data_IF_428709529026
#
_entry.id   IF_428709529026
#
_cell.length_a   1.000
_cell.length_b   1.000
_cell.length_c   1.000
_cell.angle_alpha   90.00
_cell.angle_beta   90.00
_cell.angle_gamma   90.00
#
_symmetry.space_group_name_H-M   'P 1'
#
loop_
_entity.id
_entity.type
_entity.pdbx_description
1 polymer ?
#
# COMPACT_ATOMS: atom_id res chain seq x y z
N UNK A 1 -13.38 -19.09 5.69
CA UNK A 1 -14.05 -19.28 4.76
C UNK A 1 -14.19 -19.12 4.03
N UNK A 2 -13.35 -19.18 2.77
CA UNK A 2 -13.61 -18.69 1.27
C UNK A 2 -14.58 -19.25 0.29
N UNK A 3 -15.31 -18.23 0.44
CA UNK A 3 -16.88 -18.57 -0.21
C UNK A 3 -16.00 -18.71 -1.83
N UNK A 4 -16.33 -19.86 -2.76
CA UNK A 4 -16.91 -20.23 -4.20
C UNK A 4 -15.94 -19.42 -5.13
N UNK A 5 -15.37 -19.73 -5.56
CA UNK A 5 -15.11 -18.99 -7.68
C UNK A 5 -14.85 -18.11 -7.72
N UNK A 6 -13.70 -16.93 -7.48
CA UNK A 6 -13.48 -15.92 -7.95
C UNK A 6 -12.77 -16.26 -9.00
N UNK A 7 -13.55 -15.92 -10.27
CA UNK A 7 -13.34 -16.39 -11.98
C UNK A 7 -12.35 -14.99 -12.16
N UNK A 8 -12.60 -13.74 -10.95
CA UNK A 8 -11.19 -13.19 -11.03
C UNK A 8 -10.62 -12.62 -9.69
N UNK A 9 -9.88 -11.59 -9.58
CA UNK A 9 -9.62 -10.92 -8.46
C UNK A 9 -9.77 -9.01 -8.60
N UNK A 10 -10.35 -9.08 -7.89
CA UNK A 10 -10.13 -7.23 -7.89
C UNK A 10 -9.78 -6.63 -6.99
N UNK A 11 -8.80 -5.50 -7.60
CA UNK A 11 -8.12 -4.83 -6.10
C UNK A 11 -9.00 -3.36 -6.28
N UNK A 12 -9.87 -3.40 -5.60
CA UNK A 12 -10.97 -2.23 -5.30
C UNK A 12 -10.13 -1.02 -4.07
N UNK A 13 -10.08 0.48 -4.79
CA UNK A 13 -8.98 1.15 -4.05
C UNK A 13 -9.64 2.45 -4.17
N UNK A 14 -9.55 3.90 -3.48
CA UNK A 14 -10.06 4.78 -3.76
C UNK A 14 -8.79 5.79 -4.51
N UNK A 15 -7.80 4.83 -5.20
CA UNK A 15 -6.65 5.31 -5.75
C UNK A 15 -6.81 5.75 -7.23
N UNK A 16 -5.76 6.96 -7.67
CA UNK A 16 -5.93 6.44 -8.65
C UNK A 16 -5.23 5.44 -9.77
N UNK A 17 -5.30 5.42 -11.09
CA UNK A 17 -5.00 4.34 -11.13
C UNK A 17 -2.89 4.32 -11.26
N UNK A 18 -2.46 5.39 -11.66
CA UNK A 18 -1.13 5.79 -11.46
C UNK A 18 -0.44 6.57 -10.67
N UNK A 19 -1.23 6.10 -9.29
CA UNK A 19 -0.53 6.38 -7.55
C UNK A 19 0.42 5.50 -7.83
N UNK A 20 1.83 5.99 -7.01
CA UNK A 20 2.89 5.23 -6.98
C UNK A 20 2.77 4.41 -5.35
N UNK A 21 3.20 3.35 -5.07
CA UNK A 21 3.12 2.71 -3.62
C UNK A 21 4.44 2.38 -3.84
N UNK A 22 4.80 3.23 -2.56
CA UNK A 22 6.53 2.42 -1.86
C UNK A 22 6.08 1.37 -0.96
N UNK A 23 6.59 -0.25 -1.58
CA UNK A 23 6.20 -1.18 -0.81
C UNK A 23 7.75 -1.66 -0.29
N UNK A 24 6.97 -2.34 1.03
CA UNK A 24 8.27 -3.54 1.89
C UNK A 24 8.35 -4.63 1.79
N UNK A 25 8.90 -5.48 1.58
CA UNK A 25 8.50 -7.22 2.27
C UNK A 25 8.89 -6.89 3.37
N UNK A 26 7.67 -7.32 4.44
CA UNK A 26 8.08 -7.27 5.88
C UNK A 26 9.39 -8.14 6.38
N UNK A 27 9.64 -9.35 5.94
CA UNK A 27 10.63 -9.93 6.11
C UNK A 27 12.08 -8.99 5.97
N UNK A 28 11.84 -8.41 5.05
CA UNK A 28 13.36 -7.33 4.67
C UNK A 28 13.43 -6.83 6.57
N UNK A 29 12.21 -5.97 7.17
CA UNK A 29 12.44 -5.14 8.51
C UNK A 29 13.39 -5.46 8.95
N UNK A 30 13.30 -6.77 9.49
CA UNK A 30 14.81 -6.94 10.19
C UNK A 30 15.59 -7.43 10.18
N UNK A 31 16.62 -7.76 9.73
CA UNK A 31 17.69 -7.27 8.60
C UNK A 31 17.82 -6.10 8.79
N UNK A 32 17.30 -5.17 8.19
CA UNK A 32 17.78 -3.94 8.09
C UNK A 32 17.88 -3.41 9.95
N UNK A 33 16.63 -3.48 10.33
CA UNK A 33 17.08 -2.74 11.72
C UNK A 33 18.25 -3.55 12.60
N UNK A 34 18.35 -4.36 12.56
CA UNK A 34 19.37 -4.91 13.00
C UNK A 34 21.15 -4.26 12.94
N UNK A 35 21.01 -4.26 11.11
CA UNK A 35 22.16 -3.04 10.43
C UNK A 35 22.29 -1.80 11.33
N UNK A 36 21.25 -1.10 11.54
CA UNK A 36 20.77 0.14 11.76
C UNK A 36 21.81 -0.09 13.20
N UNK A 37 21.28 -1.17 14.06
CA UNK A 37 21.17 -0.98 15.65
C UNK A 37 23.18 -1.70 15.58
N UNK A 38 23.63 -2.20 14.69
CA UNK A 38 24.20 -2.71 14.76
C UNK A 38 26.11 -1.66 14.29
N UNK A 39 25.59 -0.98 13.60
CA UNK A 39 26.28 0.29 12.96
C UNK A 39 25.95 1.89 13.47
N UNK A 40 25.23 2.20 14.90
CA UNK A 40 24.29 3.01 15.08
C UNK A 40 25.27 4.82 15.23
N UNK A 41 26.22 4.30 15.36
CA UNK A 41 27.09 5.48 15.04
C UNK A 41 27.11 6.29 13.58
N UNK A 42 26.34 5.13 12.87
CA UNK A 42 26.39 5.88 11.18
C UNK A 42 25.12 6.17 11.32
N UNK A 43 23.79 5.89 11.83
CA UNK A 43 22.31 5.95 11.57
C UNK A 43 22.00 7.15 12.51
N UNK A 44 22.33 7.51 13.88
CA UNK A 44 21.58 8.34 14.83
C UNK A 44 22.09 9.46 14.08
N UNK A 45 20.60 9.96 14.38
CA UNK A 45 20.07 11.18 14.15
C UNK A 45 19.49 11.88 12.66
N UNK A 46 19.57 10.33 11.80
CA UNK A 46 18.84 10.21 10.38
C UNK A 46 17.58 9.83 10.31
N UNK A 47 16.67 10.20 9.40
CA UNK A 47 15.68 9.51 8.88
C UNK A 47 15.99 8.97 8.03
N UNK A 48 15.30 7.56 7.76
CA UNK A 48 15.64 6.08 6.88
C UNK A 48 13.77 5.77 6.32
N UNK A 49 14.38 6.49 4.99
CA UNK A 49 13.31 6.01 4.59
C UNK A 49 13.65 4.30 4.19
N UNK A 50 12.64 3.42 3.98
CA UNK A 50 13.15 2.37 3.65
C UNK A 50 11.70 1.65 2.73
N UNK A 51 12.25 1.63 1.57
CA UNK A 51 11.50 0.89 0.59
C UNK A 51 12.37 -0.05 -0.20
N UNK A 52 11.64 -1.10 -0.37
CA UNK A 52 12.00 -2.04 -1.25
C UNK A 52 11.34 -2.17 -3.10
N UNK A 53 10.01 -1.26 -3.23
CA UNK A 53 9.75 -1.02 -4.72
C UNK A 53 9.01 0.46 -4.66
N UNK A 54 9.04 0.10 -6.14
CA UNK A 54 7.92 1.63 -6.06
C UNK A 54 7.01 0.45 -7.12
N UNK A 55 5.64 0.69 -7.14
CA UNK A 55 4.88 0.34 -8.25
C UNK A 55 3.74 1.01 -8.51
N UNK A 56 3.66 1.32 -9.68
CA UNK A 56 1.88 1.48 -9.99
C UNK A 56 0.60 1.20 -9.31
N UNK A 57 -0.24 1.57 -8.89
CA UNK A 57 -1.55 0.76 -8.68
C UNK A 57 -2.19 0.12 -9.61
N UNK A 58 -1.65 0.45 -10.78
CA UNK A 58 -2.63 0.06 -12.05
C UNK A 58 -1.34 -1.61 -12.55
N UNK A 59 -0.30 -1.66 -12.02
CA UNK A 59 0.29 -2.73 -12.07
C UNK A 59 0.10 -4.02 -11.08
N UNK A 60 -0.46 -3.44 -9.84
CA UNK A 60 -0.62 -4.73 -8.76
C UNK A 60 -1.37 -5.64 -9.51
N UNK A 61 -2.81 -5.38 -10.41
CA UNK A 61 -3.33 -6.41 -10.96
C UNK A 61 -2.81 -7.46 -11.59
N UNK A 62 -1.82 -6.70 -12.58
CA UNK A 62 -0.96 -7.57 -13.66
C UNK A 62 0.17 -8.48 -13.13
N UNK A 63 0.67 -7.61 -11.78
CA UNK A 63 1.94 -8.82 -10.76
C UNK A 63 0.91 -10.30 -10.38
N UNK A 64 -0.21 -10.25 -9.53
CA UNK A 64 -0.78 -10.80 -9.22
C UNK A 64 -1.41 -12.07 -10.06
N UNK A 65 -1.99 -11.10 -11.46
CA UNK A 65 -2.41 -12.41 -12.86
C UNK A 65 -1.36 -13.34 -12.87
N UNK A 66 0.09 -12.57 -13.10
CA UNK A 66 1.62 -13.47 -13.39
C UNK A 66 1.51 -14.43 -12.78
N UNK A 67 1.41 -14.30 -11.23
CA UNK A 67 1.14 -15.01 -10.30
C UNK A 67 1.12 -15.86 -10.27
N UNK A 68 -0.51 -16.04 -9.85
CA UNK A 68 -1.16 -16.72 -9.76
C UNK A 68 -2.10 -17.42 -10.92
N UNK A 69 -1.84 -17.11 -12.19
CA UNK A 69 -2.72 -16.93 -13.43
C UNK A 69 -3.98 -17.12 -13.12
N UNK A 70 -4.63 -16.14 -12.56
CA UNK A 70 -5.88 -15.71 -12.68
C UNK A 70 -5.84 -14.12 -12.56
N UNK A 71 -6.91 -14.30 -13.69
CA UNK A 71 -7.24 -13.10 -14.03
C UNK A 71 -7.57 -11.75 -12.84
N UNK A 72 -7.01 -10.55 -13.42
CA UNK A 72 -7.10 -9.44 -12.13
C UNK A 72 -7.35 -8.37 -12.85
N UNK A 73 -8.06 -7.50 -11.84
CA UNK A 73 -8.50 -5.98 -12.53
C UNK A 73 -8.30 -4.95 -11.23
N UNK A 74 -8.03 -3.71 -11.54
CA UNK A 74 -7.80 -2.82 -10.94
C UNK A 74 -9.49 -2.02 -10.76
N UNK A 75 -9.77 -1.51 -9.51
CA UNK A 75 -11.13 -0.66 -9.44
C UNK A 75 -11.29 0.28 -8.72
N UNK A 76 -10.68 1.71 -9.43
CA UNK A 76 -11.32 2.54 -8.56
C UNK A 76 -12.57 3.24 -8.23
N UNK A 77 -12.63 3.09 -7.05
CA UNK A 77 -13.89 3.40 -6.14
C UNK A 77 -13.71 4.74 -5.81
N UNK A 78 -15.36 5.38 -5.41
CA UNK A 78 -15.54 6.62 -4.75
C UNK A 78 -15.35 6.33 -3.00
N UNK A 79 -14.66 7.30 -2.52
CA UNK A 79 -14.85 7.36 -0.75
C UNK A 79 -15.84 6.46 -0.55
N UNK A 80 -16.89 6.93 -0.80
CA UNK A 80 -18.48 6.80 -0.10
C UNK A 80 -18.47 5.12 -0.52
N UNK A 81 -17.88 4.49 -1.57
CA UNK A 81 -18.53 2.91 -2.28
C UNK A 81 -17.05 2.64 -1.12
N UNK A 82 -16.00 2.64 -1.55
CA UNK A 82 -14.90 2.17 -0.48
C UNK A 82 -14.89 2.45 1.01
N UNK A 83 -15.70 3.06 1.17
CA UNK A 83 -16.70 3.00 2.71
C UNK A 83 -17.22 1.92 3.38
N UNK A 84 -17.62 1.67 2.82
CA UNK A 84 -19.09 0.97 2.14
C UNK A 84 -18.39 -0.51 2.43
N UNK A 85 -17.12 -0.91 1.92
CA UNK A 85 -16.33 -2.59 1.03
C UNK A 85 -15.63 -2.61 2.78
N UNK A 86 -15.43 -1.88 3.32
CA UNK A 86 -14.32 -1.47 4.95
C UNK A 86 -14.93 -2.36 5.71
N UNK A 87 -15.54 -3.60 5.43
CA UNK A 87 -16.21 -4.24 7.00
C UNK A 87 -16.23 -5.12 8.08
N UNK A 88 -14.46 -4.85 7.51
CA UNK A 88 -13.41 -5.20 8.81
C UNK A 88 -12.76 -4.50 10.26
N UNK A 89 -13.22 -2.87 9.44
CA UNK A 89 -12.54 -1.97 10.33
C UNK A 89 -14.06 -1.33 11.20
N UNK A 90 -14.17 -1.08 12.27
CA UNK A 90 -15.03 -1.21 13.12
C UNK A 90 -16.03 0.13 13.30
N UNK A 91 -14.89 1.20 13.07
CA UNK A 91 -15.80 2.64 13.32
C UNK A 91 -15.54 3.37 12.71
N UNK A 92 -16.63 4.53 12.21
CA UNK A 92 -15.38 5.74 11.13
C UNK A 92 -14.48 6.29 10.90
N UNK A 93 -14.13 6.25 11.73
CA UNK A 93 -12.79 7.11 12.01
C UNK A 93 -11.75 6.12 11.46
N UNK A 94 -11.93 4.89 12.02
CA UNK A 94 -10.42 3.95 10.64
C UNK A 94 -10.88 3.63 9.83
N UNK A 95 -11.85 3.82 8.74
CA UNK A 95 -12.14 3.91 7.75
C UNK A 95 -11.77 5.25 6.79
N UNK A 96 -12.36 6.34 7.35
CA UNK A 96 -11.59 7.89 6.94
C UNK A 96 -10.57 7.98 7.34
N UNK A 97 -9.42 7.10 8.19
CA UNK A 97 -8.18 7.41 8.28
C UNK A 97 -7.42 6.92 7.02
N UNK A 98 -8.06 5.45 6.85
CA UNK A 98 -7.61 4.71 5.66
C UNK A 98 -7.96 5.26 4.80
N UNK A 99 -9.04 5.93 4.21
CA UNK A 99 -9.13 6.67 3.06
C UNK A 99 -7.74 7.74 3.14
N UNK A 100 -8.12 8.40 3.86
CA UNK A 100 -6.79 9.89 4.42
C UNK A 100 -5.52 9.27 3.87
N UNK A 101 -4.95 8.30 4.42
CA UNK A 101 -3.86 7.73 4.25
C UNK A 101 -3.53 7.50 2.63
N UNK A 102 -4.74 6.64 1.68
CA UNK A 102 -4.21 6.51 0.60
C UNK A 102 -4.44 7.93 -0.32
N UNK A 103 -5.05 8.93 -0.20
CA UNK A 103 -5.19 10.25 -0.29
C UNK A 103 -3.72 10.74 0.06
N UNK A 104 -3.18 11.05 1.05
CA UNK A 104 -1.75 11.41 1.30
C UNK A 104 -0.97 10.56 0.38
N UNK A 105 -0.76 9.41 0.36
CA UNK A 105 -0.24 8.41 -1.06
C UNK A 105 -0.20 9.23 -2.35
N UNK A 106 -1.61 9.53 -2.70
CA UNK A 106 -1.43 10.07 -4.10
C UNK A 106 -1.41 11.53 -4.23
N UNK A 107 -1.15 12.52 -3.00
CA UNK A 107 -0.64 13.71 -3.15
C UNK A 107 0.88 13.74 -3.19
N UNK A 108 1.10 13.30 -2.01
CA UNK A 108 2.82 13.57 -1.87
C UNK A 108 3.53 12.48 -2.31
N UNK A 109 3.47 11.54 -2.53
CA UNK A 109 4.13 10.21 -2.50
C UNK A 109 3.98 9.48 -0.99
N UNK A 110 5.43 8.75 -0.94
CA UNK A 110 6.07 8.40 0.16
C UNK A 110 6.27 9.58 1.40
N UNK A 111 6.69 10.82 0.85
CA UNK A 111 7.44 11.96 1.42
C UNK A 111 6.45 13.19 1.90
N UNK A 112 7.12 13.28 3.25
CA UNK A 112 6.51 14.30 3.78
C UNK A 112 6.31 16.00 2.23
N UNK A 113 5.13 16.21 3.33
CA UNK A 113 4.61 17.72 2.10
C UNK A 113 5.92 19.03 2.39
N UNK A 114 6.81 18.53 3.09
CA UNK A 114 8.13 19.69 3.91
C UNK A 114 9.07 19.60 2.45
N UNK A 115 9.26 18.95 1.95
CA UNK A 115 10.10 18.94 0.50
C UNK A 115 10.47 19.71 -0.87
N UNK A 116 9.20 20.91 -0.94
CA UNK A 116 9.72 21.77 -1.51
C UNK A 116 9.69 23.45 -0.48
#
# INVERSE_FOLDING_TARGET
MFHEDYDRLVFSTPLHPTAKLHLIDIDSIGPIIREILANHDKFVGQDICICGEEINFQDVPKIFTRVTDIPALGERLTDEKFRATQTCLSTSTQKDDLINMYKWFEEYDYYEKDKD
#
